data_IF_115156478013
#
_entry.id   IF_115156478013
#
_cell.length_a   1.000
_cell.length_b   1.000
_cell.length_c   1.000
_cell.angle_alpha   90.00
_cell.angle_beta   90.00
_cell.angle_gamma   90.00
#
_symmetry.space_group_name_H-M   'P 1'
#
loop_
_entity.id
_entity.type
_entity.pdbx_description
1 polymer ?
#
# COMPACT_ATOMS: atom_id res chain seq x y z
N UNK A 1 -12.03 12.15 -3.66
CA UNK A 1 -11.77 13.52 -3.28
C UNK A 1 -11.29 13.78 -2.52
N UNK A 2 -10.27 14.80 -1.39
CA UNK A 2 -9.32 14.74 -0.22
C UNK A 2 -10.64 15.19 0.60
N UNK A 3 -11.04 14.52 1.44
CA UNK A 3 -11.32 15.24 2.62
C UNK A 3 -11.25 16.28 3.22
N UNK A 4 -11.90 17.55 2.72
CA UNK A 4 -11.04 19.07 3.37
C UNK A 4 -12.09 18.98 5.01
N UNK A 5 -12.33 18.73 5.46
CA UNK A 5 -13.01 18.69 6.64
C UNK A 5 -11.66 17.96 7.83
N UNK A 6 -10.70 17.49 7.07
CA UNK A 6 -9.46 16.67 8.02
C UNK A 6 -8.06 17.57 7.33
N UNK A 7 -7.72 18.33 8.20
CA UNK A 7 -6.79 19.23 8.29
C UNK A 7 -5.67 19.16 7.93
N UNK A 8 -5.57 17.23 8.33
CA UNK A 8 -4.12 17.14 8.91
C UNK A 8 -4.13 15.49 8.21
N UNK A 9 -3.69 15.21 6.95
CA UNK A 9 -3.91 13.76 6.57
C UNK A 9 -2.34 12.75 5.99
N UNK A 10 -2.67 11.53 6.17
CA UNK A 10 -1.56 10.76 5.48
C UNK A 10 -2.42 9.82 4.57
N UNK A 11 -2.06 10.08 3.59
CA UNK A 11 -2.21 8.70 2.25
C UNK A 11 -1.74 7.58 2.41
N UNK A 12 -1.93 6.57 2.08
CA UNK A 12 -1.11 5.55 1.45
C UNK A 12 -1.86 5.04 -0.19
N UNK A 13 -1.31 4.30 -0.74
CA UNK A 13 -1.35 3.18 -1.55
C UNK A 13 -1.61 1.99 -1.38
N UNK A 14 -2.36 1.43 -1.92
CA UNK A 14 -2.28 -0.45 -1.60
C UNK A 14 -1.71 -1.42 -1.54
N UNK A 15 -0.07 -1.16 -1.48
CA UNK A 15 0.78 -1.78 -1.49
C UNK A 15 0.49 -3.44 -1.37
N UNK A 16 0.96 -4.12 -2.31
CA UNK A 16 1.05 -5.67 -2.19
C UNK A 16 2.24 -6.13 -1.37
N UNK A 17 1.55 -7.63 -0.77
CA UNK A 17 2.20 -8.31 -0.04
C UNK A 17 2.35 -9.80 -0.62
N UNK A 18 3.40 -10.59 -0.64
CA UNK A 18 3.48 -12.20 -0.62
C UNK A 18 3.88 -12.68 -0.06
N UNK A 19 4.07 -14.14 0.46
CA UNK A 19 4.90 -14.97 1.23
C UNK A 19 4.82 -16.18 0.63
N UNK A 20 4.18 -16.65 -0.34
CA UNK A 20 3.96 -17.95 -1.00
C UNK A 20 4.96 -18.17 -1.73
N UNK A 21 4.98 -19.68 -1.75
CA UNK A 21 5.87 -20.31 -2.83
C UNK A 21 7.51 -19.96 -3.01
N UNK A 22 7.82 -19.40 -1.63
CA UNK A 22 9.18 -19.44 -1.28
C UNK A 22 9.49 -17.61 -2.02
N UNK A 23 8.36 -16.80 -2.07
CA UNK A 23 7.95 -15.21 -2.68
C UNK A 23 8.43 -14.93 -0.53
N UNK A 24 9.25 -13.37 -1.03
CA UNK A 24 9.19 -12.91 0.12
C UNK A 24 9.35 -11.30 -0.74
N UNK A 25 8.56 -10.45 0.74
CA UNK A 25 8.03 -9.15 -0.51
C UNK A 25 9.03 -7.73 1.10
N UNK A 26 9.51 -7.08 0.42
CA UNK A 26 10.53 -5.92 0.97
C UNK A 26 9.82 -4.66 0.65
N UNK A 27 9.43 -3.94 1.93
CA UNK A 27 8.73 -2.56 1.99
C UNK A 27 9.84 -1.36 2.55
N UNK A 28 10.28 -0.84 1.56
CA UNK A 28 11.21 0.37 1.92
C UNK A 28 10.64 1.48 2.22
N UNK A 29 10.78 2.69 2.88
CA UNK A 29 9.98 3.99 3.40
C UNK A 29 10.66 4.69 3.83
N UNK A 30 10.76 5.98 4.03
CA UNK A 30 11.27 7.48 4.72
C UNK A 30 10.41 7.48 5.77
N UNK A 31 11.37 8.18 6.84
CA UNK A 31 10.87 9.08 8.06
C UNK A 31 10.49 10.38 7.69
N UNK A 32 9.24 10.31 6.47
CA UNK A 32 8.53 11.75 6.21
C UNK A 32 8.59 12.81 7.18
N UNK A 33 7.88 12.77 8.05
CA UNK A 33 7.72 13.59 9.49
C UNK A 33 9.05 14.09 9.60
N UNK A 34 9.83 13.03 10.05
CA UNK A 34 11.16 13.62 10.70
C UNK A 34 11.81 13.97 9.75
N UNK A 35 12.31 13.81 8.70
CA UNK A 35 12.83 14.52 7.25
C UNK A 35 12.55 15.86 7.08
N UNK A 36 10.96 15.65 6.40
CA UNK A 36 10.59 17.18 6.26
C UNK A 36 10.19 18.20 7.03
N UNK A 37 10.13 17.76 8.14
CA UNK A 37 8.76 18.72 8.83
C UNK A 37 9.52 18.71 10.15
N UNK A 38 10.90 18.52 10.63
CA UNK A 38 11.53 17.68 12.00
C UNK A 38 10.48 17.69 13.42
N UNK A 39 9.47 16.77 12.51
CA UNK A 39 8.63 16.33 13.82
C UNK A 39 9.25 15.34 14.22
N UNK A 40 9.75 15.71 16.21
CA UNK A 40 10.30 14.29 16.68
C UNK A 40 8.83 13.71 17.23
N UNK A 41 8.99 12.21 17.35
CA UNK A 41 8.26 11.49 18.27
C UNK A 41 7.38 11.06 17.22
N UNK A 42 7.24 11.19 16.19
CA UNK A 42 6.74 10.63 14.97
C UNK A 42 6.58 9.19 15.09
N UNK A 43 5.60 8.52 14.42
CA UNK A 43 5.91 6.74 14.16
C UNK A 43 4.85 6.66 12.99
N UNK A 44 5.02 4.97 12.13
CA UNK A 44 4.23 4.52 10.96
C UNK A 44 3.65 3.74 11.49
N UNK A 45 2.57 3.89 11.19
CA UNK A 45 1.43 2.56 11.70
C UNK A 45 1.72 1.57 10.17
N UNK A 46 1.56 0.73 9.92
CA UNK A 46 1.22 -0.60 8.52
C UNK A 46 0.21 -1.15 9.44
N UNK A 47 -0.97 -1.06 8.16
CA UNK A 47 -1.69 -2.79 8.46
C UNK A 47 -2.14 -3.54 7.32
N UNK A 48 -2.19 -4.72 7.54
CA UNK A 48 -1.97 -5.87 6.80
C UNK A 48 -3.49 -6.56 6.15
N UNK A 49 -3.57 -6.76 5.37
CA UNK A 49 -4.84 -7.90 5.12
C UNK A 49 -5.04 -8.61 4.02
N UNK A 50 -5.86 -9.61 4.19
CA UNK A 50 -5.85 -10.63 3.30
C UNK A 50 -6.62 -10.13 1.78
N UNK A 51 -5.93 -11.65 0.82
CA UNK A 51 -6.91 -11.08 -0.93
C UNK A 51 -8.32 -10.96 -0.68
N UNK A 52 -9.21 -11.48 0.81
CA UNK A 52 -10.35 -11.45 0.66
C UNK A 52 -10.15 -9.79 1.81
N UNK A 53 -9.81 -9.29 1.76
CA UNK A 53 -9.51 -7.86 2.88
C UNK A 53 -9.78 -8.43 3.94
N UNK A 54 -10.13 -9.48 4.85
CA UNK A 54 -9.80 -9.73 6.02
C UNK A 54 -8.58 -9.26 6.56
N UNK A 55 -8.99 -8.50 8.15
CA UNK A 55 -7.56 -7.79 8.75
C UNK A 55 -6.66 -9.02 8.69
N UNK A 56 -5.72 -8.60 9.25
CA UNK A 56 -4.89 -9.60 9.75
C UNK A 56 -3.81 -9.08 11.06
N UNK A 57 -2.87 -7.85 10.72
CA UNK A 57 -2.15 -7.59 11.96
C UNK A 57 -1.99 -5.71 11.16
N UNK A 58 -2.17 -5.28 13.14
CA UNK A 58 -1.29 -3.88 12.26
C UNK A 58 0.25 -4.06 13.20
N UNK A 59 0.93 -2.61 12.93
CA UNK A 59 2.55 -2.68 13.54
C UNK A 59 2.17 -1.60 13.73
N UNK A 60 3.14 -0.99 14.54
CA UNK A 60 3.26 0.45 15.05
C UNK A 60 5.22 0.40 14.80
N UNK A 61 5.97 1.32 14.34
CA UNK A 61 6.93 1.40 14.23
C UNK A 61 7.18 2.67 15.05
N UNK A 62 7.99 2.99 16.04
CA UNK A 62 8.04 4.35 16.47
C UNK A 62 9.45 4.62 16.67
N UNK A 63 10.26 3.66 16.43
CA UNK A 63 11.96 4.10 15.82
C UNK A 63 12.36 4.10 14.30
N UNK A 64 12.23 5.57 13.96
CA UNK A 64 12.27 5.39 12.61
C UNK A 64 13.55 5.66 12.45
N UNK A 65 14.69 5.41 11.52
CA UNK A 65 15.84 6.18 10.66
C UNK A 65 15.29 6.84 9.65
N UNK A 66 15.63 7.72 8.69
CA UNK A 66 15.91 8.09 7.57
C UNK A 66 15.41 7.12 6.41
N UNK A 67 15.64 5.99 6.13
CA UNK A 67 15.67 5.01 5.30
C UNK A 67 15.30 3.81 6.28
N UNK A 68 13.98 3.21 5.99
CA UNK A 68 13.78 2.17 6.49
C UNK A 68 13.36 0.70 5.78
N UNK A 69 13.76 0.10 6.34
CA UNK A 69 13.45 -1.46 5.78
C UNK A 69 12.55 -2.59 6.28
N UNK A 70 11.46 -3.03 5.87
CA UNK A 70 10.43 -3.86 6.54
C UNK A 70 10.72 -5.07 5.38
N UNK A 71 11.31 -6.52 5.67
CA UNK A 71 10.70 -7.54 5.34
C UNK A 71 9.70 -8.44 6.07
N UNK A 72 9.09 -8.65 4.71
CA UNK A 72 7.04 -9.28 5.28
C UNK A 72 7.74 -10.62 4.56
N UNK A 73 7.73 -11.56 5.68
CA UNK A 73 8.05 -13.13 5.01
C UNK A 73 7.40 -13.40 5.72
N UNK A 74 6.68 -15.64 5.61
CA UNK A 74 5.97 -15.92 6.42
C UNK A 74 6.13 -15.59 8.04
N UNK A 75 7.23 -16.06 8.08
CA UNK A 75 7.42 -15.61 9.99
C UNK A 75 6.67 -13.73 10.31
N UNK A 76 7.00 -13.06 9.64
CA UNK A 76 6.57 -11.82 9.84
C UNK A 76 4.74 -12.00 10.00
N UNK A 77 3.97 -12.57 9.09
CA UNK A 77 2.88 -12.79 9.05
C UNK A 77 2.26 -13.81 9.77
N UNK A 78 3.51 -14.60 10.73
CA UNK A 78 2.76 -15.14 11.45
C UNK A 78 2.44 -16.67 10.97
N UNK A 79 3.10 -17.44 10.37
CA UNK A 79 2.93 -18.43 9.38
C UNK A 79 2.40 -18.89 8.28
N UNK A 80 1.93 -16.86 7.91
CA UNK A 80 1.03 -16.78 6.47
C UNK A 80 1.61 -17.35 5.35
N UNK A 81 1.48 -18.03 4.20
CA UNK A 81 2.07 -18.80 3.02
C UNK A 81 0.73 -17.99 1.86
N UNK A 82 0.75 -16.50 2.07
CA UNK A 82 -0.32 -16.10 1.24
C UNK A 82 -0.16 -14.93 0.42
N UNK A 83 -0.53 -14.02 -0.68
CA UNK A 83 -1.07 -12.63 -0.61
C UNK A 83 -2.16 -11.51 -0.25
N UNK A 84 -1.54 -10.45 -0.08
CA UNK A 84 -2.96 -9.47 0.00
C UNK A 84 -2.11 -8.26 0.02
N UNK A 85 -2.95 -7.31 0.88
CA UNK A 85 -2.72 -5.48 0.75
C UNK A 85 -2.32 -5.12 2.15
N UNK A 86 -1.83 -4.01 1.97
CA UNK A 86 -1.64 -3.71 3.12
C UNK A 86 -0.84 -1.50 3.08
N UNK A 87 -1.26 -1.13 4.24
CA UNK A 87 -1.07 0.31 3.91
C UNK A 87 -0.33 0.71 4.83
N UNK A 88 0.40 2.10 4.30
CA UNK A 88 1.12 2.55 5.95
C UNK A 88 0.71 4.11 5.73
N UNK A 89 0.64 4.35 7.05
CA UNK A 89 -0.05 5.65 7.47
C UNK A 89 1.62 6.21 8.54
N UNK A 90 1.97 7.38 8.21
CA UNK A 90 2.57 8.21 9.16
C UNK A 90 1.90 9.17 10.28
N UNK A 91 1.91 8.97 11.28
CA UNK A 91 1.28 9.33 12.72
C UNK A 91 2.59 10.23 13.69
N UNK A 92 1.19 11.42 14.24
CA UNK A 92 1.84 11.90 15.28
C UNK A 92 0.66 12.51 15.99
N UNK A 93 0.42 12.65 17.25
CA UNK A 93 -1.01 12.58 18.13
C UNK A 93 -0.84 13.96 18.51
N UNK A 94 0.28 14.66 18.50
CA UNK A 94 0.44 16.18 18.96
C UNK A 94 0.07 16.97 18.04
N UNK A 95 -0.07 17.07 16.57
CA UNK A 95 -0.49 18.08 15.68
C UNK A 95 -1.13 18.80 15.64
N UNK A 96 -0.79 20.03 15.89
CA UNK A 96 -1.18 21.38 15.91
C UNK A 96 -1.11 22.19 15.15
N UNK A 97 -0.91 21.87 13.99
CA UNK A 97 -0.49 23.53 13.20
C UNK A 97 -1.08 23.56 11.62
N UNK A 98 -0.91 24.08 10.47
CA UNK A 98 -1.32 24.43 9.22
C UNK A 98 -1.55 22.63 8.48
N UNK A 99 -2.55 23.58 7.71
CA UNK A 99 -3.21 22.17 6.74
C UNK A 99 -1.89 21.21 6.21
N UNK A 100 -2.23 19.99 6.16
CA UNK A 100 -0.62 19.02 6.00
C UNK A 100 -1.46 17.63 5.49
N UNK A 101 -0.83 17.60 4.24
CA UNK A 101 -0.60 16.59 3.11
C UNK A 101 -0.12 15.57 2.74
N UNK A 102 0.31 14.41 3.75
CA UNK A 102 1.57 13.44 3.39
C UNK A 102 0.95 12.40 2.79
N UNK A 103 1.53 12.07 1.52
CA UNK A 103 1.44 11.02 0.07
C UNK A 103 2.75 10.24 0.54
N UNK A 104 2.35 9.05 0.56
CA UNK A 104 3.68 7.57 0.74
C UNK A 104 3.70 6.94 -0.99
N UNK A 105 5.08 7.37 -1.32
CA UNK A 105 4.96 6.68 -2.61
C UNK A 105 6.24 5.58 -2.70
N UNK A 106 6.42 5.10 -1.64
CA UNK A 106 7.12 4.20 -1.08
C UNK A 106 7.18 2.36 -2.24
N UNK A 107 8.20 2.17 -2.03
CA UNK A 107 8.75 1.02 -2.75
C UNK A 107 8.42 -0.43 -2.11
N UNK A 108 7.83 -1.18 -2.82
CA UNK A 108 7.79 -2.37 -2.34
C UNK A 108 8.46 -3.64 -3.85
N UNK A 109 9.18 -4.43 -3.05
CA UNK A 109 10.13 -5.04 -3.98
C UNK A 109 9.60 -6.67 -3.70
N UNK A 110 9.95 -7.96 -4.62
CA UNK A 110 9.55 -9.24 -4.42
C UNK A 110 10.51 -9.77 -4.85
N UNK A 111 11.36 -11.29 -3.76
CA UNK A 111 11.77 -11.69 -4.53
C UNK A 111 11.58 -13.09 -4.46
N UNK A 112 11.80 -13.68 -5.49
CA UNK A 112 11.88 -15.75 -4.97
C UNK A 112 13.28 -16.18 -4.80
N UNK A 113 13.02 -16.90 -3.60
CA UNK A 113 13.93 -18.26 -3.43
C UNK A 113 15.24 -17.60 -2.82
N UNK A 114 15.14 -16.25 -2.27
CA UNK A 114 16.39 -15.50 -2.16
C UNK A 114 17.25 -14.76 -2.89
N UNK A 115 16.30 -14.35 -4.55
CA UNK A 115 17.02 -13.73 -5.03
C UNK A 115 17.08 -12.68 -5.04
N UNK A 116 17.52 -11.22 -6.04
CA UNK A 116 17.47 -9.65 -5.84
C UNK A 116 15.76 -9.82 -5.87
N UNK A 117 15.93 -8.39 -5.05
CA UNK A 117 14.26 -7.37 -5.41
C UNK A 117 14.03 -6.71 -6.42
N UNK A 118 13.00 -7.48 -6.74
CA UNK A 118 12.34 -6.51 -8.25
C UNK A 118 11.49 -5.55 -8.04
N UNK A 119 11.87 -4.46 -7.51
CA UNK A 119 11.36 -3.12 -6.99
C UNK A 119 10.03 -2.38 -7.92
N UNK A 120 9.29 -2.31 -7.02
CA UNK A 120 7.84 -1.01 -7.72
C UNK A 120 7.72 0.21 -7.00
N UNK A 121 7.16 1.62 -7.10
CA UNK A 121 6.79 2.27 -6.26
C UNK A 121 5.24 2.25 -6.33
N UNK A 122 4.98 2.91 -4.78
CA UNK A 122 3.50 3.65 -4.93
C UNK A 122 3.02 4.65 -6.08
N UNK A 123 1.80 4.32 -6.67
CA UNK A 123 1.20 5.46 -7.43
C UNK A 123 -0.14 5.55 -6.97
N UNK A 124 -0.75 5.24 -6.19
CA UNK A 124 -1.65 6.10 -6.26
C UNK A 124 -2.80 5.90 -4.85
N UNK A 125 -3.70 7.00 -4.90
CA UNK A 125 -4.12 7.51 -3.31
C UNK A 125 -5.14 6.38 -3.11
N UNK A 126 -4.71 5.41 -2.17
CA UNK A 126 -6.34 4.57 -2.56
C UNK A 126 -6.91 4.94 -0.96
N UNK A 127 -5.67 4.73 0.68
CA UNK A 127 -6.33 5.12 1.87
C UNK A 127 -5.96 6.28 2.34
N UNK A 128 -6.87 7.06 3.48
CA UNK A 128 -6.19 7.98 3.85
C UNK A 128 -6.53 7.78 5.50
N UNK A 129 -5.86 8.43 6.27
CA UNK A 129 -5.98 8.87 7.40
C UNK A 129 -6.03 10.30 8.31
N UNK A 130 -6.39 10.93 9.08
CA UNK A 130 -5.69 11.95 9.77
C UNK A 130 -4.55 11.21 10.94
N UNK A 131 -3.31 12.17 10.85
CA UNK A 131 -1.96 12.15 11.29
C UNK A 131 -2.15 11.40 12.98
N UNK A 132 -3.39 12.08 13.41
CA UNK A 132 -3.72 11.12 15.10
C UNK A 132 -4.31 10.12 15.06
N UNK A 133 -5.13 9.50 13.86
CA UNK A 133 -6.08 8.34 13.31
C UNK A 133 -7.07 8.19 13.18
N UNK A 134 -8.04 9.48 13.99
CA UNK A 134 -9.37 9.52 14.70
C UNK A 134 -9.87 9.63 13.49
N UNK A 135 -9.47 9.81 12.40
CA UNK A 135 -10.56 9.98 11.21
C UNK A 135 -9.87 8.85 10.16
N UNK A 136 -10.44 8.01 9.25
CA UNK A 136 -10.09 7.58 8.15
C UNK A 136 -10.70 7.21 6.91
N UNK A 137 -10.54 7.40 5.89
CA UNK A 137 -11.37 6.71 4.84
C UNK A 137 -10.64 6.30 3.52
N UNK A 138 -11.27 5.93 2.49
CA UNK A 138 -10.89 5.11 1.26
C UNK A 138 -11.65 5.91 -0.39
N UNK A 139 -12.03 5.41 -1.13
CA UNK A 139 -12.66 6.05 -2.33
C UNK A 139 -11.80 7.49 -2.87
N UNK A 140 -10.86 7.34 -2.91
CA UNK A 140 -9.91 8.72 -3.09
C UNK A 140 -9.89 8.76 -4.57
N UNK A 141 -9.42 7.41 -5.23
CA UNK A 141 -9.83 7.14 -6.65
C UNK A 141 -10.82 7.40 -7.15
N UNK A 142 -11.10 7.80 -8.22
CA UNK A 142 -12.86 7.81 -8.90
C UNK A 142 -12.91 6.67 -9.85
N UNK A 143 -13.82 5.90 -10.29
CA UNK A 143 -14.43 5.28 -11.56
C UNK A 143 -15.07 6.09 -12.49
N UNK A 144 -14.62 5.66 -13.87
CA UNK A 144 -15.43 6.33 -14.63
C UNK A 144 -16.82 5.36 -14.97
N UNK A 145 -17.46 6.33 -15.64
CA UNK A 145 -18.64 5.24 -16.43
C UNK A 145 -18.57 4.68 -18.05
N UNK A 146 -17.21 5.20 -18.59
CA UNK A 146 -16.72 4.96 -19.59
C UNK A 146 -15.37 3.93 -18.88
N UNK A 147 -15.62 2.76 -19.88
CA UNK A 147 -14.84 1.91 -19.96
C UNK A 147 -13.41 2.20 -20.24
N UNK A 148 -12.64 1.84 -19.65
CA UNK A 148 -10.85 2.53 -20.00
C UNK A 148 -10.06 0.78 -20.16
N UNK A 149 -9.90 1.21 -21.49
CA UNK A 149 -8.51 0.11 -21.59
C UNK A 149 -7.16 -0.05 -21.12
N UNK A 150 -6.82 -0.37 -20.45
CA UNK A 150 -5.21 -0.40 -20.42
C UNK A 150 -4.33 -1.43 -21.35
N UNK A 151 -4.03 -1.28 -21.97
CA UNK A 151 -2.80 -2.18 -22.89
C UNK A 151 -1.08 -1.75 -22.17
N UNK A 152 -0.99 -3.32 -22.17
CA UNK A 152 0.12 -3.49 -21.11
C UNK A 152 1.56 -2.87 -21.86
N UNK A 153 2.30 -2.38 -21.81
CA UNK A 153 3.39 -1.62 -22.78
C UNK A 153 4.45 -2.37 -23.00
N UNK A 154 4.93 -3.74 -21.95
CA UNK A 154 6.01 -4.12 -22.55
C UNK A 154 5.56 -6.15 -23.13
N UNK A 155 6.57 -6.26 -23.60
CA UNK A 155 6.33 -7.68 -23.42
C UNK A 155 6.89 -8.49 -22.68
N UNK A 156 6.05 -9.55 -21.95
CA UNK A 156 6.18 -10.78 -21.19
C UNK A 156 6.69 -12.21 -21.29
N UNK A 157 6.83 -11.84 -23.28
CA UNK A 157 6.49 -13.81 -23.52
C UNK A 157 8.14 -14.16 -22.95
N UNK A 158 8.65 -13.67 -22.55
CA UNK A 158 9.82 -14.80 -22.32
C UNK A 158 10.10 -15.25 -21.25
N UNK A 159 9.15 -14.45 -20.14
CA UNK A 159 8.89 -14.79 -18.82
C UNK A 159 7.93 -16.04 -18.64
N UNK A 160 8.61 -17.38 -17.53
CA UNK A 160 8.06 -18.39 -17.31
C UNK A 160 6.40 -17.82 -16.83
N UNK A 161 6.27 -17.59 -16.36
CA UNK A 161 5.28 -17.08 -15.27
C UNK A 161 4.81 -15.13 -15.62
N UNK A 162 3.41 -15.13 -15.86
CA UNK A 162 3.64 -13.92 -15.86
C UNK A 162 2.08 -13.05 -14.65
N UNK A 163 2.15 -12.59 -13.95
CA UNK A 163 0.83 -12.11 -12.66
C UNK A 163 0.57 -10.92 -12.55
N UNK A 164 -0.38 -10.67 -12.88
CA UNK A 164 -1.49 -9.35 -12.48
C UNK A 164 -1.97 -9.57 -11.13
N UNK A 165 -1.66 -8.77 -10.57
CA UNK A 165 -2.15 -8.35 -8.94
C UNK A 165 -3.31 -7.39 -9.11
N UNK A 166 -4.61 -7.36 -9.01
CA UNK A 166 -5.11 -6.28 -8.64
C UNK A 166 -6.01 -5.62 -7.82
N UNK A 167 -6.05 -4.83 -7.33
CA UNK A 167 -6.80 -4.25 -5.97
C UNK A 167 -7.48 -3.33 -5.89
N UNK A 168 -9.07 -3.54 -5.36
CA UNK A 168 -10.17 -2.33 -5.23
C UNK A 168 -9.83 -0.75 -4.49
N UNK A 169 -9.50 -0.06 -4.63
CA UNK A 169 -9.41 1.23 -3.97
C UNK A 169 -11.09 1.59 -3.53
N UNK A 170 -11.67 1.26 -4.34
CA UNK A 170 -12.84 1.74 -3.87
C UNK A 170 -14.13 0.97 -3.50
N UNK A 171 -15.20 1.55 -3.16
CA UNK A 171 -16.19 0.91 -1.74
C UNK A 171 -16.95 0.19 -3.25
N UNK A 172 -17.28 0.55 -4.29
CA UNK A 172 -17.94 -0.07 -5.44
C UNK A 172 -17.29 -1.28 -5.68
N UNK A 173 -18.02 -2.04 -6.17
CA UNK A 173 -17.88 -3.33 -7.47
C UNK A 173 -17.34 -3.41 -8.59
N UNK A 174 -15.93 -3.43 -8.76
CA UNK A 174 -15.60 -3.11 -10.39
C UNK A 174 -15.26 -4.36 -11.02
N UNK A 175 -16.34 -4.15 -12.28
CA UNK A 175 -16.21 -5.39 -12.85
C UNK A 175 -15.08 -5.45 -14.09
N UNK A 176 -14.61 -5.96 -14.50
CA UNK A 176 -12.87 -6.01 -15.93
C UNK A 176 -12.83 -7.20 -16.54
N UNK A 177 -12.24 -7.23 -17.49
CA UNK A 177 -11.47 -8.14 -18.43
C UNK A 177 -10.29 -8.11 -18.64
N UNK A 178 -10.10 -9.30 -18.74
CA UNK A 178 -8.43 -9.24 -19.02
C UNK A 178 -8.54 -10.36 -20.30
N UNK A 179 -8.36 -10.37 -21.49
CA UNK A 179 -8.79 -10.79 -22.77
C UNK A 179 -10.57 -11.16 -22.87
N UNK A 180 -10.80 -11.84 -23.25
CA UNK A 180 -11.77 -12.52 -23.22
C UNK A 180 -12.91 -13.06 -21.90
N UNK A 181 -12.20 -13.12 -20.79
CA UNK A 181 -12.04 -13.49 -19.20
C UNK A 181 -12.94 -12.21 -18.91
N UNK A 182 -14.03 -12.50 -17.96
CA UNK A 182 -14.57 -11.13 -17.25
C UNK A 182 -14.11 -11.81 -15.25
N UNK A 183 -14.41 -10.89 -14.39
CA UNK A 183 -13.53 -10.84 -13.40
C UNK A 183 -14.29 -9.55 -13.27
N UNK A 184 -14.24 -9.91 -10.62
CA UNK A 184 -15.15 -8.86 -10.48
C UNK A 184 -14.50 -8.77 -9.74
N UNK A 185 -14.12 -7.64 -8.59
CA UNK A 185 -13.27 -7.11 -7.14
C UNK A 185 -14.43 -6.29 -6.49
N UNK A 186 -14.69 -7.25 -5.05
CA UNK A 186 -15.61 -6.38 -4.33
C UNK A 186 -14.94 -5.82 -3.45
#
# INVERSE_FOLDING_TARGET
MIDKSIRFQTISDAFLWRTDNGFKTTFNYADILGLFYKVEDSHVELNFYSKNNDFIKKIIINQLNYSNKLLIDKDFLDGIEDYGVFYIFHRYDNYSGDDLIISNRCYVGFSLKDSLSSFVHGNQFVRYQSLDGKYDGSDMVKSSFFNNKYRIQNSFLDFTKSELFFVNPTSKKIDFSIGNIRYRLG
#
